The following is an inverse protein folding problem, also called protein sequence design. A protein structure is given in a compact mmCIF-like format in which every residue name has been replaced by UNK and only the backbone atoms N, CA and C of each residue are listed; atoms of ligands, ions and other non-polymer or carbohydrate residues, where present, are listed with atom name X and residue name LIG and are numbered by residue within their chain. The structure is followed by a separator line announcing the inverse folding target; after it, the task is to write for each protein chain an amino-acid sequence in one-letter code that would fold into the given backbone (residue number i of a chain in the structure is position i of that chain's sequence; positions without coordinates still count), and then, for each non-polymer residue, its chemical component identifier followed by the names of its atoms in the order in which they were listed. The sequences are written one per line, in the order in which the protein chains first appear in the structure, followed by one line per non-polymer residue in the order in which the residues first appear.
data_IF_095957115433
#
_entry.id   IF_095957115433
#
_cell.length_a   1.000
_cell.length_b   1.000
_cell.length_c   1.000
_cell.angle_alpha   90.00
_cell.angle_beta   90.00
_cell.angle_gamma   90.00
#
_symmetry.space_group_name_H-M   'P 1'
#
loop_
_entity.id
_entity.type
_entity.pdbx_description
1 polymer ?
#
# COMPACT_ATOMS: atom_id res chain seq x y z
N UNK A 1 -2.04 -31.57 1.92
CA UNK A 1 -0.98 -31.14 0.76
C UNK A 1 -0.59 -29.79 0.67
N UNK A 2 0.69 -30.06 1.06
CA UNK A 2 1.47 -28.47 1.43
C UNK A 2 1.15 -27.64 -0.21
N UNK A 3 0.56 -26.65 0.21
CA UNK A 3 0.56 -25.83 -1.51
C UNK A 3 1.53 -25.03 -1.61
N UNK A 4 2.50 -25.02 -2.56
CA UNK A 4 3.32 -25.18 -2.91
C UNK A 4 3.25 -23.17 -3.72
N UNK A 5 3.14 -22.89 -2.57
CA UNK A 5 3.52 -20.87 -2.52
C UNK A 5 4.88 -20.89 -2.88
N UNK A 6 4.70 -19.88 -4.37
CA UNK A 6 6.08 -19.31 -4.86
C UNK A 6 6.53 -18.25 -4.01
N UNK A 7 7.47 -18.17 -3.86
CA UNK A 7 7.85 -16.90 -2.90
C UNK A 7 8.19 -15.26 -3.68
N UNK A 8 6.86 -14.86 -4.26
CA UNK A 8 6.90 -13.59 -5.12
C UNK A 8 5.83 -12.95 -4.59
N UNK A 9 5.48 -12.12 -4.68
CA UNK A 9 4.43 -11.35 -4.47
C UNK A 9 4.20 -10.37 -5.89
N UNK A 10 3.01 -10.46 -6.59
CA UNK A 10 2.41 -10.31 -7.85
C UNK A 10 1.56 -9.06 -8.25
N UNK A 11 2.10 -8.37 -8.85
CA UNK A 11 1.03 -7.49 -9.38
C UNK A 11 -0.17 -7.48 -10.49
N UNK A 12 -1.31 -6.52 -10.16
CA UNK A 12 -2.25 -6.72 -11.23
C UNK A 12 -2.58 -6.16 -12.32
N UNK A 13 -2.71 -6.31 -13.50
CA UNK A 13 -2.85 -5.41 -14.16
C UNK A 13 -4.38 -4.68 -14.13
N UNK A 14 -5.68 -4.87 -13.65
CA UNK A 14 -6.69 -3.89 -13.95
C UNK A 14 -7.27 -3.96 -11.97
N UNK A 15 -8.36 -3.39 -12.09
CA UNK A 15 -9.52 -2.86 -10.68
C UNK A 15 -9.60 -4.13 -10.48
N UNK A 16 -10.03 -5.01 -11.72
CA UNK A 16 -10.70 -6.48 -11.16
C UNK A 16 -10.05 -7.15 -11.51
N UNK A 17 -10.01 -8.17 -10.71
CA UNK A 17 -9.33 -9.51 -11.50
C UNK A 17 -9.79 -10.66 -12.60
N UNK A 18 -9.40 -10.47 -13.36
CA UNK A 18 -9.73 -11.09 -14.72
C UNK A 18 -10.01 -12.75 -14.76
N UNK A 19 -10.63 -13.28 -15.61
CA UNK A 19 -10.21 -15.18 -15.34
C UNK A 19 -8.84 -15.48 -15.39
N UNK A 20 -8.14 -14.90 -16.72
CA UNK A 20 -7.02 -15.71 -16.86
C UNK A 20 -6.06 -15.54 -16.07
N UNK A 21 -6.03 -14.10 -15.14
CA UNK A 21 -5.19 -13.78 -13.88
C UNK A 21 -5.77 -14.93 -12.56
N UNK A 22 -6.81 -15.16 -12.21
CA UNK A 22 -7.65 -15.85 -11.56
C UNK A 22 -6.81 -17.76 -11.75
N UNK A 23 -7.15 -18.10 -13.27
CA UNK A 23 -6.63 -19.18 -13.09
C UNK A 23 -4.96 -19.45 -13.10
N UNK A 24 -3.95 -18.19 -13.88
CA UNK A 24 -2.96 -18.44 -13.08
C UNK A 24 -2.32 -18.19 -11.83
N UNK A 25 -3.19 -17.80 -10.86
CA UNK A 25 -2.81 -17.57 -9.27
C UNK A 25 -3.19 -18.88 -9.02
N UNK A 26 -4.94 -19.54 -9.30
CA UNK A 26 -5.13 -20.42 -8.64
C UNK A 26 -4.13 -21.92 -8.77
N UNK A 27 -3.12 -21.79 -9.96
CA UNK A 27 -2.48 -22.91 -10.57
C UNK A 27 -1.10 -22.48 -10.21
N UNK A 28 -0.80 -21.28 -10.34
CA UNK A 28 0.82 -21.25 -9.51
C UNK A 28 0.69 -20.04 -7.83
N UNK A 29 0.33 -20.55 -7.28
CA UNK A 29 -0.13 -19.80 -5.83
C UNK A 29 0.84 -18.86 -5.72
N UNK A 30 1.21 -17.24 -5.63
CA UNK A 30 1.98 -16.80 -5.14
C UNK A 30 2.20 -16.42 -3.62
N UNK A 31 2.93 -15.85 -2.77
CA UNK A 31 3.02 -15.72 -1.50
C UNK A 31 1.91 -14.44 -1.54
N UNK A 32 2.06 -13.42 -2.18
CA UNK A 32 1.16 -12.20 -2.07
C UNK A 32 0.98 -11.38 -3.41
N UNK A 33 0.28 -10.34 -3.09
CA UNK A 33 0.04 -9.15 -4.51
C UNK A 33 0.23 -7.73 -3.94
N UNK A 34 0.40 -6.93 -5.00
CA UNK A 34 1.15 -5.68 -4.64
C UNK A 34 -0.18 -4.52 -4.88
N UNK A 35 -0.80 -3.85 -4.63
CA UNK A 35 -1.69 -3.28 -5.05
C UNK A 35 -1.39 -1.59 -5.83
N UNK A 36 -1.54 -1.20 -6.65
CA UNK A 36 -1.17 -0.51 -7.20
C UNK A 36 -2.25 1.26 -7.92
N UNK A 37 -1.65 2.41 -7.80
CA UNK A 37 -3.35 2.99 -7.92
C UNK A 37 -3.68 2.82 -9.10
N UNK A 38 -3.33 2.42 -10.44
CA UNK A 38 -4.37 1.38 -11.43
C UNK A 38 -5.44 0.21 -11.08
N UNK A 39 -5.32 -0.20 -9.88
CA UNK A 39 -6.09 -1.60 -9.55
C UNK A 39 -6.84 -0.42 -8.37
N UNK A 40 -7.14 0.65 -8.30
CA UNK A 40 -8.11 1.31 -7.25
C UNK A 40 -8.93 2.26 -7.89
N UNK A 41 -10.28 1.47 -7.69
CA UNK A 41 -11.33 3.12 -8.19
C UNK A 41 -12.16 3.56 -6.90
N UNK A 42 -12.69 3.20 -6.06
CA UNK A 42 -13.08 3.23 -4.30
C UNK A 42 -12.23 2.34 -3.86
N UNK A 43 -13.15 2.79 -2.57
CA UNK A 43 -12.72 2.13 -1.30
C UNK A 43 -13.12 0.03 -1.42
N UNK A 44 -15.18 0.10 -1.92
CA UNK A 44 -15.88 -0.72 -1.73
C UNK A 44 -14.82 -1.79 -2.54
N UNK A 45 -14.59 -0.91 -3.92
CA UNK A 45 -14.08 -2.31 -5.38
C UNK A 45 -12.53 -2.72 -4.94
N UNK A 46 -11.71 -1.83 -4.08
CA UNK A 46 -10.62 -2.35 -3.67
C UNK A 46 -10.80 -3.22 -2.60
N UNK A 47 -11.39 -3.41 -1.37
CA UNK A 47 -11.87 -4.13 -0.68
C UNK A 47 -12.29 -5.74 -1.33
N UNK A 48 -13.43 -5.10 -2.41
CA UNK A 48 -14.50 -6.50 -2.75
C UNK A 48 -12.80 -7.02 -3.55
N UNK A 49 -11.96 -6.80 -4.34
CA UNK A 49 -11.14 -7.23 -5.26
C UNK A 49 -9.93 -7.88 -3.96
N UNK A 50 -9.43 -7.26 -3.10
CA UNK A 50 -8.58 -8.04 -2.41
C UNK A 50 -8.92 -9.09 -1.49
N UNK A 51 -10.89 -9.10 -1.13
CA UNK A 51 -11.08 -10.62 -1.16
C UNK A 51 -11.02 -11.45 -1.75
N UNK A 52 -11.39 -11.02 -2.95
CA UNK A 52 -11.29 -12.24 -4.50
C UNK A 52 -9.73 -12.77 -4.42
N UNK A 53 -8.41 -11.95 -4.04
CA UNK A 53 -7.14 -12.44 -4.16
C UNK A 53 -7.02 -13.13 -2.73
N UNK A 54 -7.22 -12.74 -1.65
CA UNK A 54 -7.83 -14.09 -0.76
C UNK A 54 -8.01 -15.04 -0.48
N UNK A 55 -9.39 -14.72 -1.43
CA UNK A 55 -9.66 -16.32 -1.60
C UNK A 55 -9.21 -17.25 -2.24
N UNK A 56 -8.20 -17.08 -2.91
CA UNK A 56 -7.51 -17.96 -4.36
C UNK A 56 -6.29 -19.09 -3.24
N UNK A 57 -6.00 -18.38 -2.04
CA UNK A 57 -5.21 -19.00 -0.84
C UNK A 57 -6.35 -19.50 0.09
N UNK A 58 -6.73 -20.38 0.45
CA UNK A 58 -7.24 -21.34 1.55
C UNK A 58 -6.69 -20.85 2.84
N UNK A 59 -5.18 -20.70 3.09
CA UNK A 59 -4.53 -20.53 4.04
C UNK A 59 -4.14 -19.33 5.02
N UNK A 60 -5.24 -18.45 4.60
CA UNK A 60 -5.26 -17.23 5.34
C UNK A 60 -4.39 -16.03 5.43
N UNK A 61 -2.67 -17.07 4.98
CA UNK A 61 -1.74 -16.30 4.68
C UNK A 61 -0.96 -15.41 3.61
N UNK A 62 -2.13 -14.68 2.82
CA UNK A 62 -1.85 -14.01 1.84
C UNK A 62 -1.12 -12.68 1.86
N UNK A 63 -0.06 -12.33 1.54
CA UNK A 63 0.39 -10.89 1.82
C UNK A 63 -0.57 -10.00 0.63
N UNK A 64 -1.26 -9.20 1.10
CA UNK A 64 -1.53 -8.05 0.45
C UNK A 64 -0.65 -6.82 0.82
N UNK A 65 0.19 -6.40 -0.32
CA UNK A 65 1.50 -5.20 -0.23
C UNK A 65 0.51 -4.28 -0.73
N UNK A 66 0.83 -3.01 -0.22
CA UNK A 66 0.81 -1.48 -0.40
C UNK A 66 2.01 -0.75 -0.55
N UNK A 67 2.52 -0.36 -1.98
CA UNK A 67 3.79 0.91 -1.57
C UNK A 67 3.13 1.99 -1.50
N UNK A 68 2.95 2.73 -0.36
CA UNK A 68 2.08 3.82 -0.17
C UNK A 68 3.43 4.98 0.71
N UNK A 69 3.70 5.58 -0.03
CA UNK A 69 5.32 6.31 0.46
C UNK A 69 4.61 7.26 1.70
N UNK A 70 3.24 8.40 0.91
CA UNK A 70 3.16 9.32 1.08
C UNK A 70 3.11 10.42 0.18
N UNK A 71 2.76 11.99 0.22
CA UNK A 71 3.02 12.36 -0.76
C UNK A 71 3.30 12.27 -2.17
N UNK A 72 4.13 11.77 -3.09
CA UNK A 72 3.57 11.60 -4.94
C UNK A 72 3.38 10.07 -4.93
N UNK A 73 3.72 9.30 -3.93
CA UNK A 73 3.48 8.18 -3.50
C UNK A 73 2.39 7.48 -2.55
N UNK A 74 1.03 8.57 -3.09
CA UNK A 74 0.04 8.39 -2.39
C UNK A 74 -0.49 7.53 -3.43
N UNK A 75 -1.14 6.09 -2.83
CA UNK A 75 -1.83 4.93 -3.95
C UNK A 75 -3.25 5.24 -3.43
N UNK A 76 -4.00 5.79 -2.65
CA UNK A 76 -5.04 5.86 -1.74
C UNK A 76 -5.49 7.05 -2.59
N UNK A 77 -4.94 7.94 -3.10
CA UNK A 77 -5.64 8.93 -3.70
C UNK A 77 -6.53 9.60 -4.16
N UNK A 78 -7.11 8.75 -4.66
CA UNK A 78 -8.77 8.24 -5.27
C UNK A 78 -9.82 8.20 -3.91
N UNK A 79 -9.31 7.58 -2.88
CA UNK A 79 -10.15 7.51 -1.35
C UNK A 79 -9.49 8.77 -0.56
N UNK A 80 -8.75 9.03 -0.31
CA UNK A 80 -8.12 9.80 0.94
C UNK A 80 -6.96 10.74 0.66
N UNK A 81 -7.35 11.64 0.23
CA UNK A 81 -6.64 12.76 -0.38
C UNK A 81 -5.48 13.52 1.29
N UNK A 82 -4.40 12.65 0.42
CA UNK A 82 -3.26 12.92 2.14
C UNK A 82 -1.71 13.59 1.26
N UNK A 83 -2.18 14.39 0.12
CA UNK A 83 -0.85 14.79 -0.68
C UNK A 83 0.10 15.53 0.17
N UNK A 84 -0.51 16.57 1.23
CA UNK A 84 0.09 17.37 2.16
C UNK A 84 1.25 16.32 3.50
N UNK A 85 0.95 15.14 3.55
CA UNK A 85 1.77 14.54 4.30
C UNK A 85 2.95 13.68 3.89
N UNK A 86 3.77 14.64 3.19
CA UNK A 86 4.91 14.11 3.21
C UNK A 86 6.60 14.24 4.15
N UNK A 87 7.30 13.34 3.97
CA UNK A 87 8.37 13.25 4.69
C UNK A 87 8.90 14.61 4.98
N UNK A 88 8.98 15.67 4.08
CA UNK A 88 9.18 16.62 4.57
C UNK A 88 8.15 17.29 5.19
N UNK A 89 6.95 17.75 5.38
CA UNK A 89 6.05 17.58 5.87
C UNK A 89 6.30 17.47 7.34
N UNK A 90 6.35 16.45 8.06
CA UNK A 90 6.64 16.12 8.81
C UNK A 90 8.29 16.07 9.61
N UNK A 91 9.41 16.32 8.72
CA UNK A 91 10.57 16.71 9.18
C UNK A 91 10.65 18.10 9.39
N UNK A 92 10.05 19.10 8.87
CA UNK A 92 9.85 20.52 9.11
C UNK A 92 8.62 20.82 10.51
N UNK A 93 7.74 20.23 10.33
CA UNK A 93 7.27 20.31 11.49
C UNK A 93 7.79 19.66 12.90
N UNK A 94 9.03 18.30 12.72
CA UNK A 94 9.57 17.96 13.93
C UNK A 94 10.47 18.99 14.41
N UNK A 95 11.07 19.75 13.22
CA UNK A 95 11.77 21.02 14.07
C UNK A 95 11.61 22.27 14.44
N UNK A 96 10.34 22.34 13.83
CA UNK A 96 9.64 23.40 14.37
C UNK A 96 9.23 23.02 15.31
N UNK A 97 8.18 22.43 15.65
CA UNK A 97 7.27 22.33 16.69
C UNK A 97 6.61 20.62 16.94
N UNK A 98 8.18 20.14 17.63
CA UNK A 98 8.07 18.86 18.10
C UNK A 98 6.76 17.78 18.92
N UNK A 99 5.81 19.05 19.68
CA UNK A 99 4.32 18.74 20.04
C UNK A 99 3.26 18.51 19.08
N UNK A 100 3.24 19.46 17.77
CA UNK A 100 2.21 19.06 17.11
C UNK A 100 2.74 18.07 16.00
N UNK A 101 4.09 17.97 15.99
CA UNK A 101 4.43 16.82 15.16
C UNK A 101 3.82 15.36 15.45
N UNK A 102 3.92 15.37 17.10
CA UNK A 102 3.91 13.82 17.85
C UNK A 102 2.13 13.51 17.43
N UNK A 103 1.58 15.13 17.64
CA UNK A 103 -0.14 14.92 17.52
C UNK A 103 -0.47 14.56 15.76
N UNK A 104 0.38 15.10 15.39
CA UNK A 104 -0.54 14.84 13.26
C UNK A 104 0.63 13.61 13.35
N UNK A 105 1.20 12.96 13.55
CA UNK A 105 1.93 11.73 13.16
C UNK A 105 0.96 10.87 13.31
N UNK A 106 0.71 10.60 14.62
CA UNK A 106 0.23 9.73 15.69
C UNK A 106 -1.44 9.66 15.12
N UNK A 107 -2.32 10.45 14.25
CA UNK A 107 -2.82 10.96 14.08
C UNK A 107 -3.50 10.31 11.93
N UNK A 108 -2.13 10.42 11.76
CA UNK A 108 -1.66 10.09 10.11
C UNK A 108 -1.39 8.69 10.50
N UNK A 109 -0.62 8.13 10.85
CA UNK A 109 -0.82 6.78 11.25
C UNK A 109 -2.25 5.88 11.68
N UNK A 110 -2.64 6.29 12.70
CA UNK A 110 -4.06 6.06 13.11
C UNK A 110 -4.75 6.08 11.90
N UNK A 111 -5.23 6.83 11.26
CA UNK A 111 -5.99 6.60 10.52
C UNK A 111 -6.01 5.89 8.94
N UNK A 112 -4.71 5.78 8.61
CA UNK A 112 -4.04 4.82 7.75
C UNK A 112 -4.03 3.74 7.80
N UNK A 113 -3.25 3.46 8.96
CA UNK A 113 -3.75 1.77 10.27
C UNK A 113 -5.26 1.17 9.71
N UNK A 114 -6.10 2.37 10.13
CA UNK A 114 -7.74 2.11 10.34
C UNK A 114 -8.29 1.90 8.80
N UNK A 115 -7.46 2.26 7.76
CA UNK A 115 -8.12 2.05 6.43
C UNK A 115 -7.53 1.17 6.03
N UNK A 116 -6.28 0.43 6.09
CA UNK A 116 -5.57 -0.42 5.24
C UNK A 116 -5.77 -1.72 6.25
N UNK A 117 -6.27 -1.96 7.41
CA UNK A 117 -7.08 -3.23 8.12
C UNK A 117 -8.54 -3.31 7.40
N UNK A 118 -9.40 -2.02 7.29
CA UNK A 118 -10.57 -2.00 6.61
C UNK A 118 -10.94 -2.85 5.60
N UNK A 119 -9.56 -3.17 4.13
CA UNK A 119 -9.96 -3.30 3.16
C UNK A 119 -8.86 -4.24 2.81
N UNK A 120 -8.01 -5.10 3.94
CA UNK A 120 -7.52 -6.41 4.48
C UNK A 120 -6.21 -6.17 3.74
N UNK A 121 -5.21 -4.95 3.46
CA UNK A 121 -3.67 -4.36 3.23
C UNK A 121 -3.20 -4.86 4.75
N UNK A 122 -2.31 -5.37 4.52
CA UNK A 122 -1.58 -6.62 5.61
C UNK A 122 0.36 -5.90 5.64
N UNK A 123 0.56 -5.54 4.24
CA UNK A 123 2.02 -5.31 3.98
C UNK A 123 1.94 -3.67 3.76
N UNK A 124 3.18 -2.89 4.20
CA UNK A 124 3.07 -1.36 3.50
C UNK A 124 4.13 -1.24 3.50
N UNK A 125 4.95 -0.93 2.02
CA UNK A 125 6.46 -0.21 1.95
C UNK A 125 6.24 1.28 2.08
N UNK A 126 6.25 1.42 3.48
CA UNK A 126 6.38 2.74 4.11
C UNK A 126 7.39 2.87 5.34
N UNK A 127 8.15 3.73 5.75
CA UNK A 127 8.40 5.23 5.26
C UNK A 127 9.44 5.20 4.72
N UNK A 128 9.31 6.01 3.43
CA UNK A 128 10.69 5.81 2.55
C UNK A 128 11.87 6.43 3.78
N UNK A 129 13.01 5.60 3.77
CA UNK A 129 14.24 6.43 4.53
C UNK A 129 15.38 6.77 3.88
N UNK A 130 15.59 7.24 2.85
CA UNK A 130 16.38 7.75 1.06
C UNK A 130 16.35 9.25 2.01
N UNK A 131 17.69 9.24 2.38
CA UNK A 131 17.90 10.20 2.46
C UNK A 131 18.31 11.82 1.32
N UNK A 132 18.21 12.98 1.64
CA UNK A 132 17.82 14.03 0.56
C UNK A 132 19.26 14.99 0.59
N UNK A 133 20.19 14.57 -0.56
CA UNK A 133 21.67 14.81 -0.83
C UNK A 133 21.63 16.23 -2.04
N UNK A 134 20.54 15.92 -2.59
CA UNK A 134 20.65 16.70 -3.91
C UNK A 134 19.25 17.22 -4.36
N UNK A 135 19.08 18.58 -4.50
CA UNK A 135 18.31 19.23 -4.89
C UNK A 135 17.72 19.19 -6.45
N UNK A 136 19.00 18.38 -7.06
CA UNK A 136 18.74 17.82 -8.54
C UNK A 136 18.60 16.55 -9.06
N UNK A 137 18.47 15.34 -7.55
CA UNK A 137 17.55 14.29 -7.91
C UNK A 137 16.30 14.73 -8.05
N UNK A 138 15.32 13.97 -9.10
CA UNK A 138 14.08 13.76 -9.46
C UNK A 138 13.81 12.53 -8.92
N UNK A 139 13.78 11.72 -8.01
CA UNK A 139 13.65 10.21 -7.54
C UNK A 139 13.48 10.38 -6.01
N UNK A 140 13.86 11.42 -4.95
CA UNK A 140 13.80 11.67 -4.04
C UNK A 140 12.56 13.02 -3.90
N UNK A 141 11.53 12.76 -3.78
CA UNK A 141 10.94 14.15 -3.64
C UNK A 141 9.88 14.16 -2.61
N UNK A 142 10.50 14.12 -1.56
CA UNK A 142 9.32 13.67 -0.12
C UNK A 142 8.82 14.80 -0.19
#
# INVERSE_FOLDING_TARGET
MSSNIKPVIVGLKNKFLSKKEYLLFKKNLPLGYIIFSRNIENLNQLKSLIQQLKSINKLNQTIIMLDHEGGRVNRLNKILNQNKYTAKYFGDLYSNNKKKFNLEIKKFIKCNSNIFNYIGINLVAAPVLDLFYDNKSKIVFC
#
